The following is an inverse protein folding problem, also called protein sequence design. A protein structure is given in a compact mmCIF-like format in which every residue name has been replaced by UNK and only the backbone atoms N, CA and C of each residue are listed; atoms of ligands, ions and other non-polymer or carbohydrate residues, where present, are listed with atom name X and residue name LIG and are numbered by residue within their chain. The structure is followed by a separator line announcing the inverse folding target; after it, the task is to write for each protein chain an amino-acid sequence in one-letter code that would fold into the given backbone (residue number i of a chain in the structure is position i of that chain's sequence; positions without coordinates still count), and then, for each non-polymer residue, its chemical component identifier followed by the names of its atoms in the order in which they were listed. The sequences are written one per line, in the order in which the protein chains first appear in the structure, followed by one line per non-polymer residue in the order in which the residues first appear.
data_IF_927662939545
#
_entry.id   IF_927662939545
#
_cell.length_a   1.000
_cell.length_b   1.000
_cell.length_c   1.000
_cell.angle_alpha   90.00
_cell.angle_beta   90.00
_cell.angle_gamma   90.00
#
_symmetry.space_group_name_H-M   'P 1'
#
loop_
_entity.id
_entity.type
_entity.pdbx_description
1 polymer ?
#
# COMPACT_ATOMS: atom_id res chain seq x y z
N UNK A 1 -21.43 -11.81 -24.16
CA UNK A 1 -20.14 -11.99 -23.72
C UNK A 1 -19.57 -10.67 -23.32
N UNK A 2 -19.89 -10.29 -21.94
CA UNK A 2 -19.61 -10.80 -20.32
C UNK A 2 -18.77 -11.39 -19.60
N UNK A 3 -18.33 -10.06 -18.92
CA UNK A 3 -17.18 -9.88 -17.36
C UNK A 3 -16.05 -9.77 -18.40
N UNK A 4 -15.21 -8.86 -18.70
CA UNK A 4 -13.82 -8.93 -18.52
C UNK A 4 -13.20 -7.70 -17.42
N UNK A 5 -13.73 -7.17 -16.97
CA UNK A 5 -13.23 -5.52 -16.14
C UNK A 5 -13.98 -5.42 -14.99
N UNK A 6 -13.43 -6.70 -14.14
CA UNK A 6 -14.01 -6.66 -12.79
C UNK A 6 -13.21 -7.46 -11.83
N UNK A 7 -12.04 -7.48 -12.01
CA UNK A 7 -10.96 -8.43 -11.13
C UNK A 7 -9.40 -8.16 -11.29
N UNK A 8 -9.67 -6.39 -10.63
CA UNK A 8 -8.28 -6.66 -9.54
C UNK A 8 -8.89 -7.34 -7.95
N UNK A 9 -7.84 -8.25 -8.23
CA UNK A 9 -8.38 -9.53 -6.85
C UNK A 9 -7.85 -8.67 -5.43
N UNK A 10 -9.04 -8.43 -5.30
CA UNK A 10 -9.15 -8.78 -3.61
C UNK A 10 -7.95 -9.58 -2.97
N UNK A 11 -7.26 -8.71 -1.83
CA UNK A 11 -6.75 -9.82 -1.45
C UNK A 11 -7.96 -10.72 -0.71
N UNK A 12 -7.76 -12.01 -0.69
CA UNK A 12 -8.62 -12.99 0.15
C UNK A 12 -8.88 -12.61 1.63
N UNK A 13 -9.65 -12.49 1.98
CA UNK A 13 -9.98 -12.16 3.70
C UNK A 13 -9.76 -12.66 4.39
N UNK A 14 -8.72 -13.55 3.74
CA UNK A 14 -8.00 -14.73 4.88
C UNK A 14 -6.63 -14.65 4.77
N UNK A 15 -6.14 -14.21 3.29
CA UNK A 15 -4.78 -13.60 3.34
C UNK A 15 -4.94 -12.39 4.36
N UNK A 16 -5.79 -11.10 3.94
CA UNK A 16 -5.26 -9.70 4.98
C UNK A 16 -5.19 -10.38 6.55
N UNK A 17 -6.29 -11.36 7.25
CA UNK A 17 -6.06 -12.07 8.41
C UNK A 17 -4.92 -12.89 8.87
N UNK A 18 -3.97 -13.58 7.98
CA UNK A 18 -3.32 -14.00 8.11
C UNK A 18 -1.64 -12.89 8.06
N UNK A 19 -2.22 -11.67 7.40
CA UNK A 19 -1.01 -10.73 7.50
C UNK A 19 -1.07 -10.07 8.50
N UNK A 20 -2.36 -9.83 8.85
CA UNK A 20 -2.85 -8.61 10.08
C UNK A 20 -2.95 -8.92 10.90
N UNK A 21 -3.16 -10.54 11.24
CA UNK A 21 -3.71 -11.19 12.40
C UNK A 21 -5.29 -10.47 12.83
N UNK A 22 -5.76 -9.47 11.80
CA UNK A 22 -6.95 -8.80 12.16
C UNK A 22 -8.46 -10.25 11.13
N UNK A 23 -9.00 -10.96 12.39
CA UNK A 23 -10.18 -11.44 11.58
C UNK A 23 -10.78 -10.83 10.64
N UNK A 24 -10.93 -12.01 9.63
CA UNK A 24 -11.73 -11.79 8.48
C UNK A 24 -12.85 -10.96 8.57
N UNK A 25 -13.87 -11.53 9.51
CA UNK A 25 -15.31 -11.48 9.71
C UNK A 25 -15.52 -9.67 10.05
N UNK A 26 -14.28 -8.71 10.62
CA UNK A 26 -13.94 -7.53 11.08
C UNK A 26 -14.28 -6.91 9.25
N UNK A 27 -13.08 -6.80 8.52
CA UNK A 27 -13.12 -6.95 7.16
C UNK A 27 -14.34 -6.95 6.66
N UNK A 28 -15.09 -7.71 6.65
CA UNK A 28 -16.13 -8.19 6.01
C UNK A 28 -17.36 -7.36 6.10
N UNK A 29 -17.80 -7.53 7.92
CA UNK A 29 -18.53 -6.37 8.27
C UNK A 29 -18.54 -4.23 7.78
N UNK A 30 -17.10 -4.36 8.13
CA UNK A 30 -17.00 -2.86 7.61
C UNK A 30 -17.58 -2.90 6.26
N UNK A 31 -17.13 -3.88 5.31
CA UNK A 31 -17.62 -3.50 3.59
C UNK A 31 -19.12 -3.24 3.66
N UNK A 32 -20.21 -4.33 4.65
CA UNK A 32 -21.43 -4.39 4.01
C UNK A 32 -21.53 -2.78 5.21
N UNK A 33 -21.31 -2.55 6.31
CA UNK A 33 -21.63 -1.13 6.26
C UNK A 33 -21.50 -0.10 5.71
N UNK A 34 -20.39 0.10 5.00
CA UNK A 34 -20.12 0.98 4.26
C UNK A 34 -21.08 0.99 2.84
N UNK A 35 -21.11 -0.28 2.31
CA UNK A 35 -21.90 -0.74 1.45
C UNK A 35 -23.46 -0.06 1.18
N UNK A 36 -24.03 -0.72 2.50
CA UNK A 36 -25.16 0.06 3.21
C UNK A 36 -25.65 1.74 3.00
N UNK A 37 -24.55 2.14 2.96
CA UNK A 37 -24.01 3.90 3.41
C UNK A 37 -23.90 4.03 1.79
N UNK A 38 -23.31 3.39 1.10
CA UNK A 38 -23.61 3.78 -0.51
C UNK A 38 -24.35 3.91 -1.31
N UNK A 39 -24.25 5.36 -1.84
CA UNK A 39 -25.56 5.96 -3.28
C UNK A 39 -25.21 4.92 -4.54
N UNK A 40 -23.93 5.05 -4.29
CA UNK A 40 -23.30 4.21 -5.30
C UNK A 40 -23.36 2.29 -5.71
N UNK A 41 -24.28 1.25 -6.33
CA UNK A 41 -23.99 -0.12 -6.01
C UNK A 41 -22.57 -0.74 -6.30
N UNK A 42 -21.49 -0.09 -7.68
CA UNK A 42 -20.92 -0.66 -7.68
C UNK A 42 -19.11 -0.20 -7.15
N UNK A 43 -19.25 0.91 -6.35
CA UNK A 43 -18.16 0.82 -5.66
C UNK A 43 -18.38 1.82 -4.26
N UNK A 44 -17.93 1.11 -3.02
CA UNK A 44 -18.02 1.55 -1.77
C UNK A 44 -17.13 2.59 -1.28
N UNK A 45 -17.09 3.82 -1.24
CA UNK A 45 -16.10 4.82 -0.84
C UNK A 45 -15.96 5.20 0.49
N UNK A 46 -14.96 5.09 1.00
CA UNK A 46 -14.84 5.51 2.30
C UNK A 46 -13.86 7.34 2.78
N UNK A 47 -14.12 8.06 3.44
CA UNK A 47 -13.75 9.46 4.08
C UNK A 47 -12.84 9.09 4.85
N UNK A 48 -11.91 10.40 4.99
CA UNK A 48 -10.98 10.08 5.75
C UNK A 48 -11.38 9.84 7.12
N UNK A 49 -12.35 10.11 7.40
CA UNK A 49 -13.05 10.26 8.82
C UNK A 49 -13.86 8.55 9.21
N UNK A 50 -13.90 8.23 8.26
CA UNK A 50 -14.50 6.67 8.23
C UNK A 50 -13.10 5.99 8.07
N UNK A 51 -12.25 5.98 7.33
CA UNK A 51 -10.65 5.22 7.59
C UNK A 51 -10.06 5.48 9.37
N UNK A 52 -10.23 6.66 9.43
CA UNK A 52 -9.79 6.63 10.84
C UNK A 52 -10.39 6.08 11.79
N UNK A 53 -11.82 5.83 11.66
CA UNK A 53 -13.03 5.46 12.65
C UNK A 53 -12.47 3.36 12.65
N UNK A 54 -12.21 3.64 11.23
CA UNK A 54 -12.16 2.09 10.92
C UNK A 54 -10.66 1.10 11.66
N UNK A 55 -9.86 1.88 11.21
CA UNK A 55 -8.53 1.87 11.78
C UNK A 55 -8.24 1.69 13.24
N UNK A 56 -9.13 2.67 14.07
CA UNK A 56 -8.94 2.69 15.31
C UNK A 56 -9.62 1.70 15.93
N UNK A 57 -10.85 0.60 15.12
CA UNK A 57 -11.32 -0.10 15.78
C UNK A 57 -10.65 -1.95 15.83
N UNK A 58 -10.10 -1.57 14.36
CA UNK A 58 -9.25 -2.74 14.60
C UNK A 58 -7.97 -2.79 14.96
N UNK A 59 -7.22 -1.67 15.71
CA UNK A 59 -6.30 -1.15 16.39
C UNK A 59 -4.66 -1.60 16.00
N UNK A 60 -4.95 -1.09 14.87
CA UNK A 60 -3.43 -0.73 13.63
C UNK A 60 -3.27 1.13 13.75
N UNK A 61 -2.13 1.50 14.26
CA UNK A 61 -1.54 2.41 13.88
C UNK A 61 -2.30 3.52 15.08
N UNK A 62 -3.06 2.84 15.98
CA UNK A 62 -4.45 3.85 16.61
C UNK A 62 -3.85 4.65 17.46
N UNK A 63 -2.44 4.49 17.88
CA UNK A 63 -1.80 5.33 18.98
C UNK A 63 -1.17 6.47 18.03
N UNK A 64 -1.02 6.88 16.77
CA UNK A 64 -0.58 7.18 15.59
C UNK A 64 -1.49 8.12 14.93
N UNK A 65 -2.54 8.85 15.25
CA UNK A 65 -2.90 9.32 14.02
C UNK A 65 -2.76 10.12 12.89
N UNK A 66 -1.10 10.49 13.38
CA UNK A 66 -0.49 11.33 11.80
C UNK A 66 -0.05 10.25 10.66
N UNK A 67 0.19 9.17 11.47
CA UNK A 67 0.32 8.00 10.46
C UNK A 67 -1.02 7.09 9.57
N UNK A 68 -2.01 7.46 10.85
CA UNK A 68 -3.57 6.88 10.01
C UNK A 68 -3.62 8.02 8.46
N UNK A 69 -3.38 9.23 9.05
CA UNK A 69 -3.27 10.33 8.01
C UNK A 69 -2.76 10.28 6.95
N UNK A 70 -1.10 9.95 7.18
CA UNK A 70 -0.89 9.62 5.91
C UNK A 70 -0.43 8.04 5.29
N UNK A 71 -1.17 7.56 6.04
CA UNK A 71 -1.81 6.09 4.90
C UNK A 71 -3.31 6.32 4.18
N UNK A 72 -4.08 7.23 4.93
CA UNK A 72 -4.90 7.99 4.35
C UNK A 72 -5.03 8.79 2.64
N UNK A 73 -3.90 9.72 3.14
CA UNK A 73 -3.17 10.42 1.43
C UNK A 73 -2.79 9.61 0.99
N UNK A 74 -1.70 8.93 0.86
CA UNK A 74 -1.38 7.82 0.36
C UNK A 74 -1.91 6.75 -0.93
N UNK A 75 -3.53 6.28 -0.28
CA UNK A 75 -4.26 5.62 -0.73
C UNK A 75 -5.62 6.33 -1.57
N UNK A 76 -5.84 7.85 -1.42
CA UNK A 76 -6.95 8.50 -1.97
C UNK A 76 -6.81 8.73 -3.67
N UNK A 77 -8.01 8.48 -3.70
CA UNK A 77 -8.35 8.86 -5.34
C UNK A 77 -9.80 9.81 -4.86
N UNK A 78 -8.73 11.51 -5.59
CA UNK A 78 -10.43 12.37 -5.51
C UNK A 78 -10.90 12.45 -4.33
N UNK A 79 -10.04 12.56 -3.41
CA UNK A 79 -10.65 12.68 -1.71
C UNK A 79 -11.44 11.69 -0.98
N UNK A 80 -11.72 10.62 -2.12
CA UNK A 80 -11.81 9.65 -1.19
C UNK A 80 -11.31 8.16 -1.45
N UNK A 81 -11.46 7.19 -0.84
CA UNK A 81 -10.58 5.82 -0.95
C UNK A 81 -12.09 4.83 -1.09
N UNK A 82 -11.78 3.86 -2.02
CA UNK A 82 -12.67 2.17 -1.90
C UNK A 82 -11.83 1.46 -0.66
N UNK A 83 -12.92 0.70 -0.36
CA UNK A 83 -12.35 -0.06 0.78
C UNK A 83 -11.48 -1.26 0.43
N UNK A 84 -10.74 -1.16 -0.93
CA UNK A 84 -9.70 -2.48 -0.88
C UNK A 84 -8.63 -1.09 -0.73
N UNK A 85 -8.82 0.34 -1.21
CA UNK A 85 -7.55 1.06 -0.58
C UNK A 85 -7.62 1.28 1.04
N UNK A 86 -8.64 1.28 1.62
CA UNK A 86 -8.60 1.03 3.13
C UNK A 86 -7.84 -0.30 4.14
N UNK A 87 -8.47 -1.26 3.53
CA UNK A 87 -7.96 -2.43 3.37
C UNK A 87 -5.84 -2.60 3.40
N UNK A 88 -5.74 -1.42 2.32
CA UNK A 88 -4.02 -1.17 2.27
C UNK A 88 -3.71 -0.33 3.27
N UNK A 89 -4.44 0.27 3.99
CA UNK A 89 -3.82 1.26 4.86
C UNK A 89 -3.84 0.46 5.84
N UNK A 90 -4.53 -0.81 6.55
CA UNK A 90 -4.32 -1.56 7.61
C UNK A 90 -3.47 -2.16 7.72
N UNK A 91 -2.75 -2.80 6.10
CA UNK A 91 -2.02 -3.57 6.11
C UNK A 91 -0.25 -2.76 5.95
N UNK A 92 -0.52 -1.55 5.58
CA UNK A 92 0.62 -0.63 5.67
C UNK A 92 0.99 -0.65 7.02
N UNK A 93 -0.19 -0.33 7.93
CA UNK A 93 -0.30 0.34 9.36
C UNK A 93 0.22 -0.86 10.22
N UNK A 94 -0.01 -2.21 9.70
CA UNK A 94 0.06 -3.42 10.37
C UNK A 94 1.67 -3.59 11.04
N UNK A 95 1.95 -3.82 12.63
CA UNK A 95 3.11 -3.86 13.05
C UNK A 95 3.42 -5.56 13.17
N UNK A 96 2.53 -6.24 12.92
CA UNK A 96 3.35 -7.65 12.67
C UNK A 96 3.54 -7.97 11.09
N UNK A 97 3.65 -7.06 10.58
CA UNK A 97 3.90 -8.00 8.78
C UNK A 97 5.04 -7.29 9.00
N UNK A 98 5.77 -8.47 8.29
CA UNK A 98 7.50 -8.30 7.60
C UNK A 98 7.25 -7.33 6.67
N UNK A 99 8.23 -6.81 6.96
CA UNK A 99 8.39 -5.47 6.00
C UNK A 99 9.12 -6.06 4.34
N UNK A 100 9.17 -6.95 4.19
CA UNK A 100 9.65 -7.13 2.39
C UNK A 100 8.19 -7.43 2.40
N UNK A 101 7.48 -8.37 2.97
CA UNK A 101 5.61 -8.63 2.52
C UNK A 101 5.53 -7.17 2.50
N UNK A 102 5.67 -6.08 3.26
CA UNK A 102 4.83 -4.78 3.41
C UNK A 102 5.16 -3.98 2.09
N UNK A 103 7.14 -4.08 1.61
CA UNK A 103 7.29 -3.61 0.11
C UNK A 103 6.63 -4.46 -1.19
N UNK A 104 6.65 -5.67 -0.61
CA UNK A 104 5.65 -6.25 -1.72
C UNK A 104 4.70 -5.82 -2.31
N UNK A 105 3.71 -5.17 -0.82
CA UNK A 105 2.51 -4.75 -1.01
C UNK A 105 2.27 -3.44 -2.01
N UNK A 106 3.12 -2.68 -1.19
CA UNK A 106 3.56 -1.60 -1.77
C UNK A 106 3.53 -1.17 -3.57
N UNK A 107 4.27 -2.54 -3.77
CA UNK A 107 4.47 -2.41 -5.18
C UNK A 107 3.49 -3.11 -5.81
N UNK A 108 2.91 -3.77 -5.49
CA UNK A 108 1.39 -4.62 -6.44
C UNK A 108 0.46 -3.10 -6.52
N UNK A 109 0.48 -1.88 -5.25
CA UNK A 109 -0.23 -1.45 -5.91
C UNK A 109 0.27 -0.43 -6.20
N UNK A 110 0.95 0.38 -6.26
CA UNK A 110 1.60 1.23 -7.06
C UNK A 110 2.38 1.01 -8.25
N UNK A 111 2.20 -0.41 -9.02
CA UNK A 111 2.98 -0.55 -10.12
C UNK A 111 2.00 -1.48 -10.82
N UNK A 112 0.74 -1.24 -10.89
CA UNK A 112 0.04 -1.99 -11.73
C UNK A 112 -0.23 -2.67 -12.81
N UNK A 113 0.55 -1.97 -13.91
CA UNK A 113 0.73 -2.72 -14.96
C UNK A 113 2.23 -3.61 -14.84
N UNK A 114 3.23 -3.28 -14.14
CA UNK A 114 4.24 -3.94 -14.07
C UNK A 114 3.95 -5.02 -13.10
N UNK A 115 3.47 -5.31 -11.92
CA UNK A 115 3.05 -6.08 -11.24
C UNK A 115 3.02 -7.74 -11.87
N UNK A 116 2.35 -7.99 -13.33
CA UNK A 116 2.07 -8.77 -13.66
C UNK A 116 3.25 -9.45 -15.23
N UNK A 117 4.20 -8.42 -15.18
CA UNK A 117 5.18 -8.52 -15.97
C UNK A 117 6.67 -8.58 -15.15
N UNK A 118 6.93 -8.78 -13.90
CA UNK A 118 7.48 -8.44 -12.71
C UNK A 118 8.83 -7.31 -13.04
N UNK A 119 8.68 -6.46 -13.25
CA UNK A 119 9.26 -5.46 -14.06
C UNK A 119 8.62 -4.07 -13.25
N UNK A 120 9.59 -3.49 -12.75
CA UNK A 120 9.31 -1.74 -12.16
C UNK A 120 9.69 -0.66 -13.29
N UNK A 121 8.69 -0.16 -13.81
CA UNK A 121 9.42 1.49 -14.30
C UNK A 121 10.26 2.01 -13.49
N UNK A 122 10.76 3.04 -14.12
CA UNK A 122 11.63 4.07 -13.39
C UNK A 122 10.37 5.02 -13.15
N UNK A 123 9.36 4.96 -13.71
CA UNK A 123 7.73 6.07 -13.58
C UNK A 123 7.52 5.56 -11.79
N UNK A 124 7.05 4.38 -11.69
CA UNK A 124 6.39 3.52 -10.73
C UNK A 124 7.16 3.34 -9.89
N UNK A 125 8.72 3.23 -9.68
CA UNK A 125 9.94 3.09 -8.95
C UNK A 125 10.09 4.19 -8.24
N UNK A 126 10.09 5.22 -8.73
CA UNK A 126 9.99 6.82 -8.34
C UNK A 126 8.95 7.01 -7.06
N UNK A 127 7.83 6.48 -7.58
CA UNK A 127 6.48 6.40 -7.01
C UNK A 127 6.69 5.87 -6.20
N UNK A 128 6.61 4.51 -5.99
CA UNK A 128 6.81 3.70 -5.03
C UNK A 128 7.91 4.38 -3.59
N UNK A 129 9.37 4.48 -4.34
CA UNK A 129 10.43 5.44 -3.44
C UNK A 129 9.91 6.82 -2.53
N UNK A 130 9.14 7.38 -3.57
CA UNK A 130 8.68 8.52 -2.78
C UNK A 130 7.80 8.42 -1.55
N UNK A 131 6.74 7.44 -1.88
CA UNK A 131 5.70 6.41 -1.04
C UNK A 131 6.38 6.22 0.44
N UNK A 132 7.40 5.02 0.31
CA UNK A 132 8.18 4.81 1.04
C UNK A 132 8.70 6.19 1.96
N UNK A 133 9.25 6.95 1.84
CA UNK A 133 9.95 7.83 2.11
C UNK A 133 8.95 8.94 3.10
N UNK A 134 7.67 9.40 2.54
CA UNK A 134 6.70 9.77 2.89
C UNK A 134 5.89 9.25 4.27
N UNK A 135 5.51 7.83 4.41
CA UNK A 135 4.95 6.88 4.94
C UNK A 135 5.59 7.04 5.99
N UNK A 136 7.20 6.50 5.94
CA UNK A 136 7.90 6.49 7.11
C UNK A 136 9.15 7.60 7.84
N UNK A 137 7.94 8.66 7.20
CA UNK A 137 9.00 9.70 7.68
C UNK A 137 10.36 10.17 7.42
N UNK A 138 11.22 9.48 6.47
CA UNK A 138 12.77 9.45 6.54
C UNK A 138 13.01 10.76 6.17
N UNK A 139 13.50 11.54 7.31
CA UNK A 139 14.07 12.51 7.15
C UNK A 139 15.21 13.17 6.42
N UNK A 140 16.15 12.01 6.16
CA UNK A 140 17.62 11.63 5.28
C UNK A 140 17.08 11.29 4.11
N UNK A 141 16.08 10.66 3.49
CA UNK A 141 15.85 9.90 2.23
C UNK A 141 16.35 11.12 1.29
N UNK A 142 17.27 10.16 0.59
CA UNK A 142 18.14 9.98 -1.04
C UNK A 142 16.44 10.75 -1.63
N UNK A 143 16.92 12.07 -2.48
CA UNK A 143 15.43 11.84 -3.54
C UNK A 143 15.47 11.01 -4.13
N UNK A 144 14.11 10.64 -4.85
CA UNK A 144 13.22 9.23 -5.33
C UNK A 144 14.29 9.01 -6.62
N UNK A 145 14.62 10.31 -7.40
CA UNK A 145 15.59 10.00 -8.75
C UNK A 145 16.65 9.63 -8.86
N UNK A 146 17.38 10.00 -7.20
CA UNK A 146 18.90 9.44 -6.57
C UNK A 146 18.55 8.01 -6.11
N UNK A 147 17.78 7.33 -5.64
CA UNK A 147 17.92 5.96 -5.44
C UNK A 147 17.66 5.34 -6.09
N UNK A 148 16.42 5.27 -7.36
CA UNK A 148 16.10 5.07 -8.65
C UNK A 148 17.99 4.60 -9.66
N UNK A 149 18.86 5.42 -9.30
CA UNK A 149 20.23 5.57 -10.01
C UNK A 149 20.54 4.40 -9.23
N UNK A 150 20.71 4.57 -8.28
CA UNK A 150 21.51 3.97 -7.12
C UNK A 150 20.92 2.02 -7.04
N UNK A 151 19.25 1.84 -7.59
CA UNK A 151 19.01 1.00 -7.73
C UNK A 151 19.14 -0.08 -9.16
N UNK A 152 19.60 0.82 -10.38
CA UNK A 152 20.30 0.42 -11.26
C UNK A 152 21.55 0.30 -11.17
N UNK A 153 22.49 0.67 -10.37
CA UNK A 153 24.04 0.11 -10.00
C UNK A 153 24.52 1.08 -10.47
N UNK A 154 23.94 2.19 -10.54
CA UNK A 154 24.53 3.60 -10.50
C UNK A 154 24.17 4.67 -12.22
N UNK A 155 23.26 3.89 -12.83
CA UNK A 155 22.73 4.55 -14.30
C UNK A 155 21.47 4.73 -14.03
N UNK A 156 20.38 5.47 -14.75
CA UNK A 156 19.29 6.13 -14.93
C UNK A 156 18.44 4.53 -16.04
N UNK A 157 18.52 3.92 -15.48
CA UNK A 157 17.79 2.47 -16.38
C UNK A 157 16.75 2.80 -16.39
N UNK A 158 15.38 2.48 -17.66
CA UNK A 158 13.94 2.69 -17.58
C UNK A 158 13.35 1.61 -16.84
N UNK A 159 13.90 0.92 -16.34
CA UNK A 159 13.26 -0.26 -15.98
C UNK A 159 14.07 -0.91 -14.89
N UNK A 160 13.86 -2.12 -14.46
CA UNK A 160 14.45 -3.07 -13.33
C UNK A 160 13.14 -4.17 -13.32
N UNK A 161 14.06 -5.25 -12.49
CA UNK A 161 12.83 -6.21 -12.11
C UNK A 161 12.39 -5.83 -10.71
N UNK A 162 11.33 -6.39 -10.45
CA UNK A 162 11.33 -6.31 -8.90
C UNK A 162 12.10 -6.89 -7.80
N UNK A 163 12.58 -7.98 -8.53
CA UNK A 163 14.08 -8.52 -7.24
C UNK A 163 15.35 -8.00 -7.20
N UNK A 164 14.95 -6.96 -8.03
CA UNK A 164 16.24 -6.16 -8.44
C UNK A 164 16.45 -4.82 -7.11
N UNK A 165 14.61 -4.36 -7.41
CA UNK A 165 14.13 -3.22 -6.85
C UNK A 165 14.23 -3.55 -5.37
N UNK A 166 13.68 -4.83 -4.72
CA UNK A 166 13.24 -5.50 -3.45
C UNK A 166 14.06 -5.66 -2.74
N UNK A 167 15.46 -6.38 -3.24
CA UNK A 167 17.01 -6.62 -2.78
C UNK A 167 17.50 -5.35 -2.79
N UNK A 168 17.28 -3.71 -3.07
CA UNK A 168 18.03 -3.06 -2.79
C UNK A 168 17.42 -2.38 -1.53
N UNK A 169 15.73 -2.02 -1.88
CA UNK A 169 15.39 -1.43 -0.65
C UNK A 169 15.03 -1.92 0.64
N UNK A 170 15.43 -3.71 0.88
CA UNK A 170 15.31 -4.05 1.85
C UNK A 170 17.02 -4.16 2.98
N UNK A 171 17.88 -4.04 2.18
CA UNK A 171 19.29 -3.84 2.37
C UNK A 171 19.92 -2.64 2.85
N UNK A 172 19.24 -1.73 1.87
CA UNK A 172 19.92 -0.24 2.08
C UNK A 172 19.28 0.35 2.94
N UNK A 173 19.99 1.22 3.99
CA UNK A 173 19.38 2.20 4.94
C UNK A 173 19.33 3.40 3.88
N UNK A 174 18.42 4.14 4.43
CA UNK A 174 17.51 3.94 5.44
C UNK A 174 16.25 3.14 5.28
N UNK A 175 15.60 2.83 4.24
CA UNK A 175 14.88 1.98 3.85
C UNK A 175 14.65 0.43 4.90
N UNK A 176 16.03 0.27 4.67
CA UNK A 176 15.41 -1.69 5.82
C UNK A 176 15.59 -1.15 6.90
N UNK A 177 15.83 0.02 7.49
CA UNK A 177 15.98 0.23 9.30
C UNK A 177 14.15 0.26 9.60
N UNK A 178 13.38 0.31 8.77
CA UNK A 178 11.71 0.63 8.54
C UNK A 178 10.99 -0.41 7.76
N UNK A 179 11.85 -1.40 6.76
CA UNK A 179 11.08 -2.17 6.44
C UNK A 179 11.45 -3.63 6.91
N UNK A 180 12.10 -3.78 8.14
CA UNK A 180 12.71 -4.68 9.24
C UNK A 180 12.03 -5.07 10.20
#
# INVERSE_FOLDING_TARGET
MGNSKSTRKFLELRRLEEITGIPRQKFSNLHDEYKRKSADENEVLVDRSDCRHFINQVGVGANNQRLVDTAFEFFLCDGKMTTEQLFSCVVMLSETMDGVDRLTYVIDTHNPKGADENIITRKYGRKILKCINEFFDIKKASPPAQVWIQVCGGTDNPEVTRDQFIKYVSITSPYRDFLV
#
